data_IF_156852672403
#
_entry.id   IF_156852672403
#
_cell.length_a   1.000
_cell.length_b   1.000
_cell.length_c   1.000
_cell.angle_alpha   90.00
_cell.angle_beta   90.00
_cell.angle_gamma   90.00
#
_symmetry.space_group_name_H-M   'P 1'
#
loop_
_entity.id
_entity.type
_entity.pdbx_description
1 polymer ?
#
# COMPACT_ATOMS: atom_id res chain seq x y z
N UNK A 1 -4.23 -37.46 16.97
CA UNK A 1 -3.89 -36.38 18.23
C UNK A 1 -5.28 -35.92 19.18
N UNK A 2 -4.76 -35.78 20.40
CA UNK A 2 -5.80 -35.38 21.09
C UNK A 2 -6.69 -33.91 21.18
N UNK A 3 -7.43 -33.53 21.21
CA UNK A 3 -8.34 -32.22 21.00
C UNK A 3 -7.35 -31.05 21.12
N UNK A 4 -7.25 -31.27 22.46
CA UNK A 4 -6.13 -30.52 23.48
C UNK A 4 -4.34 -30.47 22.29
N UNK A 5 -3.71 -31.01 22.30
CA UNK A 5 -2.89 -31.42 21.05
C UNK A 5 -2.73 -30.33 19.85
N UNK A 6 -4.10 -30.44 19.57
CA UNK A 6 -4.30 -29.60 18.32
C UNK A 6 -4.69 -28.29 18.19
N UNK A 7 -5.07 -28.05 19.90
CA UNK A 7 -4.90 -26.18 20.11
C UNK A 7 -3.87 -25.97 20.19
N UNK A 8 -2.06 -26.42 20.89
CA UNK A 8 -1.27 -26.45 20.70
C UNK A 8 -0.30 -26.10 19.46
N UNK A 9 -0.87 -26.93 18.54
CA UNK A 9 -0.34 -26.62 17.25
C UNK A 9 -0.71 -25.40 16.23
N UNK A 10 -2.25 -24.92 16.42
CA UNK A 10 -2.70 -23.97 15.71
C UNK A 10 -2.48 -22.74 16.37
N UNK A 11 -2.18 -22.52 18.18
CA UNK A 11 -1.60 -21.27 19.16
C UNK A 11 -0.21 -21.23 18.22
N UNK A 12 0.80 -22.00 17.98
CA UNK A 12 1.94 -22.10 17.88
C UNK A 12 1.99 -21.25 16.33
N UNK A 13 1.20 -21.96 15.40
CA UNK A 13 0.90 -21.61 14.09
C UNK A 13 0.38 -19.98 13.87
N UNK A 14 -0.13 -20.13 14.88
CA UNK A 14 -0.66 -18.16 14.33
C UNK A 14 0.06 -17.84 15.19
N UNK A 15 0.85 -17.95 16.39
CA UNK A 15 2.47 -17.32 16.48
C UNK A 15 3.16 -16.93 15.80
N UNK A 16 3.28 -18.26 14.58
CA UNK A 16 4.53 -17.97 13.85
C UNK A 16 3.95 -17.04 12.69
N UNK A 17 2.96 -17.63 12.31
CA UNK A 17 2.10 -16.54 11.28
C UNK A 17 2.20 -15.11 11.35
N UNK A 18 1.55 -14.34 12.98
CA UNK A 18 1.99 -13.06 13.32
C UNK A 18 3.54 -13.16 13.80
N UNK A 19 4.65 -13.79 14.29
CA UNK A 19 5.49 -12.96 13.68
C UNK A 19 5.84 -13.01 12.80
N UNK A 20 6.10 -13.98 11.43
CA UNK A 20 6.59 -13.55 10.21
C UNK A 20 5.64 -12.42 9.61
N UNK A 21 4.60 -11.87 9.73
CA UNK A 21 3.41 -11.03 9.41
C UNK A 21 4.11 -9.54 10.17
N UNK A 22 4.93 -9.16 11.19
CA UNK A 22 5.45 -8.17 11.87
C UNK A 22 7.18 -8.24 11.50
N UNK A 23 7.85 -9.34 11.18
CA UNK A 23 9.13 -9.14 10.56
C UNK A 23 8.98 -8.97 9.82
N UNK A 24 8.52 -9.28 8.46
CA UNK A 24 8.14 -8.82 7.09
C UNK A 24 7.73 -7.34 6.77
N UNK A 25 7.04 -7.20 7.81
CA UNK A 25 6.29 -5.55 7.76
C UNK A 25 7.83 -4.80 8.40
N UNK A 26 8.21 -5.17 9.22
CA UNK A 26 9.33 -4.32 9.75
C UNK A 26 10.58 -4.44 8.68
N UNK A 27 10.91 -5.35 8.23
CA UNK A 27 11.72 -5.84 7.14
C UNK A 27 11.34 -4.31 5.81
N UNK A 28 10.08 -4.83 5.41
CA UNK A 28 9.43 -3.67 4.09
C UNK A 28 9.47 -2.38 4.29
N UNK A 29 9.24 -1.89 5.97
CA UNK A 29 9.15 -0.22 6.04
C UNK A 29 10.53 -0.03 6.18
N UNK A 30 11.56 -0.50 6.78
CA UNK A 30 13.28 -0.54 6.93
C UNK A 30 13.84 -0.59 5.19
N UNK A 31 13.49 -1.53 4.15
CA UNK A 31 13.93 -1.38 3.04
C UNK A 31 13.31 -0.39 1.83
N UNK A 32 11.92 0.43 2.60
CA UNK A 32 11.22 1.10 1.56
C UNK A 32 10.75 0.32 0.05
N UNK A 33 10.68 -0.93 0.14
CA UNK A 33 10.31 -1.83 -0.80
C UNK A 33 8.85 -1.78 -0.78
N UNK A 34 7.70 -1.46 -1.80
CA UNK A 34 5.98 -1.57 -2.19
C UNK A 34 5.89 -2.74 -1.45
N UNK A 35 4.58 -2.88 -0.78
CA UNK A 35 4.44 -4.59 -0.18
C UNK A 35 3.22 -5.09 -1.25
N UNK A 36 4.07 -6.24 -1.55
CA UNK A 36 4.07 -7.00 -2.77
C UNK A 36 3.24 -8.37 -2.11
N UNK A 37 1.50 -8.77 -2.31
CA UNK A 37 1.43 -10.03 -2.66
C UNK A 37 1.54 -10.61 -1.25
N UNK A 38 2.37 -11.19 -0.41
CA UNK A 38 3.08 -12.15 0.21
C UNK A 38 2.50 -11.65 1.70
N UNK A 39 2.58 -10.45 2.05
CA UNK A 39 1.67 -9.75 2.98
C UNK A 39 0.20 -9.95 3.20
N UNK A 40 -0.49 -9.72 2.35
CA UNK A 40 -1.62 -9.91 2.05
C UNK A 40 -2.29 -11.20 2.53
N UNK A 41 -2.01 -12.48 1.93
CA UNK A 41 -1.90 -13.64 2.17
C UNK A 41 -2.08 -14.26 3.56
N UNK A 42 -0.66 -13.69 3.86
CA UNK A 42 -0.24 -14.45 5.12
C UNK A 42 -1.35 -13.65 6.37
N UNK A 43 -2.00 -12.39 6.02
CA UNK A 43 -2.99 -11.97 6.56
C UNK A 43 -4.08 -12.67 6.91
N UNK A 44 -4.55 -13.17 5.66
CA UNK A 44 -5.86 -14.54 5.19
C UNK A 44 -5.28 -15.68 5.89
N UNK A 45 -3.87 -16.01 6.16
CA UNK A 45 -3.90 -17.17 6.71
C UNK A 45 -3.75 -17.22 8.03
N UNK A 46 -3.86 -16.05 8.66
CA UNK A 46 -3.83 -15.89 10.15
C UNK A 46 -5.24 -15.44 10.72
N UNK A 47 -5.74 -14.94 9.59
CA UNK A 47 -7.54 -14.99 10.09
C UNK A 47 -8.24 -16.22 9.79
N UNK A 48 -7.83 -16.81 9.00
CA UNK A 48 -8.78 -18.36 9.15
C UNK A 48 -7.83 -19.40 10.19
N UNK A 49 -6.67 -19.37 10.63
CA UNK A 49 -5.87 -19.95 11.91
C UNK A 49 -6.71 -19.61 13.04
N UNK A 50 -6.90 -18.31 13.13
CA UNK A 50 -7.98 -17.40 13.78
C UNK A 50 -9.05 -18.15 14.21
N UNK A 51 -9.99 -17.95 13.33
CA UNK A 51 -11.34 -18.60 13.49
C UNK A 51 -11.21 -20.07 13.10
N UNK A 52 -9.91 -20.65 12.64
CA UNK A 52 -10.29 -22.26 13.40
C UNK A 52 -9.97 -22.24 14.97
N UNK A 53 -9.10 -21.42 15.36
CA UNK A 53 -8.91 -21.71 16.77
C UNK A 53 -10.08 -20.96 17.69
N UNK A 54 -10.68 -20.34 16.97
CA UNK A 54 -12.14 -19.71 17.82
C UNK A 54 -12.97 -21.13 17.82
N UNK A 55 -13.49 -21.33 16.81
CA UNK A 55 -14.21 -22.59 16.58
C UNK A 55 -13.63 -23.68 17.58
N UNK A 56 -12.44 -24.50 16.99
CA UNK A 56 -11.89 -25.46 17.98
C UNK A 56 -12.48 -25.22 19.74
N UNK A 57 -12.36 -23.87 20.23
CA UNK A 57 -12.29 -23.49 21.52
C UNK A 57 -13.70 -22.91 22.18
N UNK A 58 -14.99 -22.99 20.56
CA UNK A 58 -16.19 -22.58 21.10
C UNK A 58 -17.07 -23.06 22.44
N UNK A 59 -17.02 -23.99 22.50
CA UNK A 59 -17.40 -24.93 23.98
C UNK A 59 -17.19 -24.19 24.69
N UNK A 60 -15.54 -23.60 25.46
CA UNK A 60 -15.17 -22.87 26.07
C UNK A 60 -15.41 -22.12 26.06
N UNK A 61 -15.44 -20.93 25.30
CA UNK A 61 -16.20 -19.39 24.74
C UNK A 61 -17.12 -19.78 25.27
N UNK A 62 -18.26 -20.27 24.69
CA UNK A 62 -19.37 -20.50 25.00
C UNK A 62 -19.65 -20.56 26.51
N UNK A 63 -18.78 -21.48 27.67
CA UNK A 63 -19.05 -21.23 28.81
C UNK A 63 -19.03 -20.06 29.60
N UNK A 64 -18.11 -19.52 28.74
CA UNK A 64 -17.07 -18.63 29.90
C UNK A 64 -18.38 -17.11 29.43
N UNK A 65 -18.96 -17.41 28.03
CA UNK A 65 -20.10 -16.40 27.52
C UNK A 65 -21.35 -16.27 28.96
N UNK A 66 -21.78 -17.59 28.65
CA UNK A 66 -23.03 -18.32 29.99
C UNK A 66 -22.54 -17.78 31.44
N UNK A 67 -21.07 -18.23 31.64
CA UNK A 67 -21.13 -17.66 33.13
C UNK A 67 -21.15 -15.85 33.14
N UNK A 68 -20.45 -15.54 32.23
CA UNK A 68 -20.59 -13.95 31.92
C UNK A 68 -21.78 -13.36 32.48
N UNK A 69 -23.06 -14.18 31.53
CA UNK A 69 -24.60 -13.78 31.71
C UNK A 69 -25.27 -14.50 32.91
N UNK A 70 -24.56 -15.19 33.68
CA UNK A 70 -25.05 -15.85 34.81
C UNK A 70 -24.38 -16.27 36.15
N UNK A 71 -23.97 -14.86 36.26
CA UNK A 71 -22.84 -14.93 37.52
C UNK A 71 -23.12 -15.63 38.69
N UNK A 72 -23.95 -15.76 38.78
CA UNK A 72 -24.49 -16.57 40.01
C UNK A 72 -24.54 -18.04 40.20
N UNK A 73 -24.16 -18.77 39.27
CA UNK A 73 -24.32 -20.41 39.23
C UNK A 73 -22.60 -20.36 38.83
N UNK A 74 -21.26 -19.67 39.01
CA UNK A 74 -20.22 -20.36 38.73
C UNK A 74 -19.21 -20.45 40.03
N UNK A 75 -19.50 -21.88 39.99
CA UNK A 75 -18.70 -22.65 41.19
C UNK A 75 -16.94 -22.52 40.65
N UNK A 76 -16.50 -21.46 41.51
CA UNK A 76 -15.14 -21.27 41.78
C UNK A 76 -14.37 -21.66 41.01
N UNK A 77 -13.58 -22.02 39.65
CA UNK A 77 -12.51 -22.80 39.39
C UNK A 77 -11.49 -22.38 39.87
N UNK A 78 -10.88 -23.83 40.54
CA UNK A 78 -9.35 -23.77 41.32
C UNK A 78 -7.90 -23.35 39.99
N UNK A 79 -8.46 -22.80 39.11
CA UNK A 79 -7.41 -22.87 38.36
C UNK A 79 -6.56 -20.97 39.06
N UNK A 80 -5.38 -20.99 39.12
CA UNK A 80 -4.68 -19.99 40.42
C UNK A 80 -5.13 -18.99 39.75
N UNK A 81 -6.08 -18.08 41.08
CA UNK A 81 -5.74 -15.86 40.55
C UNK A 81 -5.07 -15.61 39.32
N UNK A 82 -3.58 -16.34 39.98
CA UNK A 82 -2.14 -15.78 39.30
C UNK A 82 -2.40 -15.99 37.54
N UNK A 83 -2.50 -17.38 37.24
CA UNK A 83 -2.29 -17.36 36.09
C UNK A 83 -3.44 -16.59 34.74
N UNK A 84 -4.44 -16.72 35.35
CA UNK A 84 -5.46 -15.60 34.95
C UNK A 84 -5.37 -13.63 34.60
N UNK A 85 -4.01 -13.48 35.79
CA UNK A 85 -3.70 -12.06 36.19
C UNK A 85 -2.39 -12.61 34.82
N UNK A 86 -1.48 -12.94 34.71
CA UNK A 86 -0.46 -13.74 34.29
C UNK A 86 -1.30 -13.63 32.28
N UNK A 87 -2.18 -14.02 32.20
CA UNK A 87 -2.60 -13.95 30.65
C UNK A 87 -3.13 -12.61 30.41
N UNK A 88 -3.68 -12.14 31.67
CA UNK A 88 -4.06 -10.74 31.25
C UNK A 88 -3.18 -9.68 30.95
N UNK A 89 -2.62 -9.80 31.80
CA UNK A 89 -0.79 -9.04 32.55
C UNK A 89 -0.27 -9.24 30.73
N UNK A 90 0.38 -10.28 30.35
CA UNK A 90 0.62 -10.83 29.11
C UNK A 90 0.08 -10.03 28.27
N UNK A 91 -1.27 -10.24 28.05
CA UNK A 91 -2.06 -9.50 26.83
C UNK A 91 -2.12 -7.90 26.91
N UNK A 92 -2.58 -7.13 27.78
CA UNK A 92 -1.68 -5.81 28.04
C UNK A 92 -0.48 -5.60 27.76
N UNK A 93 0.54 -5.91 28.12
CA UNK A 93 1.77 -6.15 27.93
C UNK A 93 2.11 -5.88 26.32
N UNK A 94 1.26 -7.10 25.74
CA UNK A 94 1.77 -7.30 24.55
C UNK A 94 1.34 -5.91 23.27
N UNK A 95 -0.04 -5.38 23.87
CA UNK A 95 -0.63 -4.05 23.58
C UNK A 95 0.01 -2.95 23.74
N UNK A 96 0.57 -2.60 24.84
CA UNK A 96 1.28 -1.74 25.44
C UNK A 96 2.74 -1.60 24.56
N UNK A 97 3.30 -2.52 24.45
CA UNK A 97 4.05 -2.67 23.71
C UNK A 97 4.69 -2.30 21.90
N UNK A 98 3.43 -3.47 21.66
CA UNK A 98 3.13 -2.72 20.19
C UNK A 98 2.55 -1.30 19.55
N UNK A 99 1.70 -0.69 20.93
CA UNK A 99 1.39 0.43 20.56
C UNK A 99 2.27 1.42 20.85
N UNK A 100 3.17 1.15 21.85
CA UNK A 100 4.23 2.39 22.32
C UNK A 100 5.47 2.05 21.42
N UNK A 101 6.12 0.84 20.89
CA UNK A 101 7.04 0.54 19.83
C UNK A 101 6.29 1.51 18.86
N UNK A 102 5.26 0.98 18.19
CA UNK A 102 4.47 1.73 17.08
C UNK A 102 4.62 2.98 16.74
N UNK A 103 4.46 3.51 17.65
CA UNK A 103 4.53 5.30 18.31
C UNK A 103 5.72 5.74 18.52
N UNK A 104 6.54 5.19 19.12
CA UNK A 104 8.07 5.59 19.20
C UNK A 104 9.20 5.06 17.51
N UNK A 105 8.88 4.21 17.12
CA UNK A 105 9.43 4.72 15.57
C UNK A 105 9.34 5.71 14.64
N UNK A 106 10.17 6.64 14.65
CA UNK A 106 10.05 7.94 14.33
C UNK A 106 9.15 7.88 12.64
N UNK A 107 7.74 8.27 12.39
CA UNK A 107 7.21 7.98 11.02
C UNK A 107 8.39 9.11 10.62
N UNK A 108 9.96 8.90 10.08
CA UNK A 108 10.29 9.50 9.11
C UNK A 108 10.21 9.04 7.67
N UNK A 109 9.18 8.64 7.03
CA UNK A 109 7.85 8.66 6.02
C UNK A 109 7.76 9.75 5.19
N UNK A 110 7.93 10.74 5.89
CA UNK A 110 8.28 12.21 5.01
C UNK A 110 9.36 12.11 4.30
N UNK A 111 8.97 11.36 3.13
CA UNK A 111 10.08 10.95 2.08
C UNK A 111 11.09 12.23 1.82
N UNK A 112 12.25 11.57 2.85
CA UNK A 112 13.65 11.97 2.88
C UNK A 112 14.01 11.67 1.06
N UNK A 113 14.83 12.18 0.84
CA UNK A 113 15.41 12.12 -0.95
C UNK A 113 16.28 10.84 -0.26
N UNK A 114 16.13 9.82 -1.16
CA UNK A 114 17.02 8.86 -1.51
C UNK A 114 18.20 8.94 -2.27
N UNK A 115 18.99 8.93 -0.75
CA UNK A 115 20.47 9.06 -1.21
C UNK A 115 21.47 8.18 -1.88
N UNK A 116 20.71 8.06 -3.46
CA UNK A 116 22.09 6.87 -3.91
C UNK A 116 23.51 7.69 -3.85
N UNK A 117 24.13 7.05 -3.56
CA UNK A 117 25.88 7.34 -3.00
C UNK A 117 26.38 7.47 -4.58
N UNK A 118 25.86 8.24 -5.21
CA UNK A 118 26.06 9.30 -6.80
C UNK A 118 25.46 10.49 -6.70
N UNK A 119 25.61 11.41 -6.00
CA UNK A 119 24.94 12.83 -5.81
C UNK A 119 24.43 12.69 -7.38
N UNK A 120 22.92 12.10 -7.31
CA UNK A 120 21.95 12.95 -8.61
C UNK A 120 22.66 14.58 -7.95
N UNK A 121 22.89 15.68 -9.24
CA UNK A 121 22.96 16.64 -9.21
C UNK A 121 21.51 17.12 -8.70
N UNK A 122 21.08 18.20 -7.48
CA UNK A 122 19.98 18.37 -7.60
C UNK A 122 19.17 18.74 -8.64
N UNK A 123 18.27 18.82 -8.65
CA UNK A 123 17.40 19.09 -10.12
C UNK A 123 18.37 20.58 -10.38
N UNK A 124 18.40 20.60 -11.57
CA UNK A 124 18.82 21.86 -11.81
C UNK A 124 17.54 22.70 -11.91
N UNK A 125 17.36 23.63 -11.38
CA UNK A 125 16.50 25.10 -11.24
C UNK A 125 15.92 24.96 -12.87
N UNK A 126 15.25 24.41 -13.49
CA UNK A 126 14.94 24.81 -14.73
C UNK A 126 15.06 26.38 -15.17
N UNK A 127 15.76 27.29 -15.40
CA UNK A 127 15.47 28.52 -15.26
C UNK A 127 14.87 28.63 -16.32
N UNK A 128 13.28 29.22 -16.07
CA UNK A 128 12.20 29.13 -17.68
C UNK A 128 12.73 30.21 -18.35
N UNK A 129 13.19 29.36 -19.77
CA UNK A 129 13.29 29.85 -21.23
C UNK A 129 12.12 31.03 -20.89
N UNK A 130 12.06 31.42 -22.58
CA UNK A 130 10.79 31.97 -22.92
C UNK A 130 9.59 30.22 -22.61
N UNK A 131 8.75 30.94 -22.29
CA UNK A 131 7.59 30.02 -21.97
C UNK A 131 6.89 29.86 -23.57
N UNK A 132 6.30 28.54 -24.13
CA UNK A 132 5.75 28.89 -25.47
C UNK A 132 4.40 28.29 -25.04
N UNK A 133 3.60 28.72 -25.17
CA UNK A 133 1.61 28.72 -24.95
C UNK A 133 1.26 27.78 -26.18
N UNK A 134 1.11 26.47 -25.98
CA UNK A 134 0.37 25.79 -26.44
C UNK A 134 -1.18 26.07 -26.86
N UNK A 135 -1.61 25.57 -27.97
CA UNK A 135 -2.82 25.69 -28.49
C UNK A 135 -4.00 24.42 -27.30
N UNK A 136 -4.99 24.69 -26.84
CA UNK A 136 -5.92 24.14 -26.18
C UNK A 136 -5.92 22.64 -26.49
N UNK A 137 -5.36 21.59 -25.91
CA UNK A 137 -5.20 20.17 -26.44
C UNK A 137 -7.29 19.80 -27.05
N UNK A 138 -6.93 19.20 -28.25
CA UNK A 138 -7.96 18.67 -28.89
C UNK A 138 -8.31 17.23 -28.42
N UNK A 139 -9.98 16.82 -28.93
CA UNK A 139 -10.28 15.54 -28.67
C UNK A 139 -9.55 14.91 -29.49
N UNK A 140 -9.25 13.82 -29.85
CA UNK A 140 -9.03 12.57 -30.94
C UNK A 140 -9.49 12.29 -31.79
N UNK A 141 -11.00 12.49 -31.12
CA UNK A 141 -12.68 11.66 -31.80
C UNK A 141 -12.31 9.87 -31.79
N UNK A 142 -10.74 9.50 -31.20
CA UNK A 142 -10.89 8.20 -31.78
C UNK A 142 -11.52 7.00 -30.29
N UNK A 143 -11.99 6.11 -31.01
CA UNK A 143 -12.76 5.54 -29.76
C UNK A 143 -11.62 4.62 -28.78
N UNK A 144 -12.07 4.72 -28.01
CA UNK A 144 -10.89 3.91 -27.03
C UNK A 144 -10.61 2.32 -26.86
N UNK A 145 -11.35 1.71 -27.24
CA UNK A 145 -11.44 -0.02 -28.14
C UNK A 145 -10.28 0.36 -29.43
N UNK A 146 -10.95 0.88 -29.99
CA UNK A 146 -10.35 1.00 -31.68
C UNK A 146 -8.42 1.49 -31.08
N UNK A 147 -8.52 2.68 -30.33
CA UNK A 147 -6.63 2.81 -29.71
C UNK A 147 -5.94 1.62 -29.21
N UNK A 148 -6.91 1.03 -28.68
CA UNK A 148 -5.95 -0.48 -27.79
C UNK A 148 -5.46 -1.32 -28.81
N UNK A 149 -6.93 -1.48 -29.95
CA UNK A 149 -6.03 -2.71 -30.53
C UNK A 149 -5.50 -2.37 -31.67
N UNK A 150 -5.61 -0.77 -32.02
CA UNK A 150 -4.41 -0.46 -33.14
C UNK A 150 -3.13 -0.13 -32.59
N UNK A 151 -3.04 -0.13 -31.42
CA UNK A 151 -1.65 0.22 -30.69
C UNK A 151 -0.54 -0.34 -31.43
N UNK A 152 0.40 0.31 -31.86
CA UNK A 152 1.90 -0.46 -32.13
C UNK A 152 2.66 0.19 -31.92
N UNK A 153 4.24 -0.03 -31.70
CA UNK A 153 5.04 0.72 -31.50
C UNK A 153 5.72 0.93 -33.36
N UNK A 154 5.91 2.29 -33.37
CA UNK A 154 6.03 2.57 -34.91
C UNK A 154 7.79 3.32 -34.43
N UNK A 155 8.35 3.09 -35.39
CA UNK A 155 10.03 3.71 -35.38
C UNK A 155 10.26 4.39 -36.58
N UNK A 156 9.56 4.11 -37.96
CA UNK A 156 9.42 4.79 -38.93
C UNK A 156 8.19 5.96 -38.98
N UNK A 157 9.03 7.13 -39.36
CA UNK A 157 7.49 8.11 -39.04
C UNK A 157 7.98 9.21 -40.63
N UNK A 158 7.26 9.73 -40.35
CA UNK A 158 6.79 10.60 -42.17
C UNK A 158 7.95 11.84 -41.65
N UNK A 159 8.39 12.82 -43.22
CA UNK A 159 8.83 13.99 -42.76
C UNK A 159 8.06 14.89 -42.40
N UNK A 160 6.70 14.72 -42.45
CA UNK A 160 5.91 15.96 -42.10
C UNK A 160 6.07 16.36 -40.32
N UNK A 161 6.50 17.68 -40.63
CA UNK A 161 6.37 17.77 -38.54
C UNK A 161 4.73 17.79 -37.98
N UNK A 162 5.07 17.82 -36.41
CA UNK A 162 4.10 17.41 -35.45
C UNK A 162 3.85 19.06 -35.36
N UNK A 163 1.79 19.48 -35.63
CA UNK A 163 1.42 20.51 -35.20
C UNK A 163 2.02 20.61 -33.75
N UNK A 164 1.57 21.97 -33.26
CA UNK A 164 1.76 22.63 -31.92
C UNK A 164 0.05 21.49 -31.55
N UNK A 165 -0.56 21.76 -32.27
CA UNK A 165 -2.41 21.12 -31.70
C UNK A 165 -1.91 19.73 -31.09
N UNK A 166 -0.94 19.16 -31.94
CA UNK A 166 -1.11 17.40 -31.97
C UNK A 166 -0.24 17.31 -30.92
N UNK A 167 1.12 18.37 -30.56
CA UNK A 167 1.61 18.28 -29.37
C UNK A 167 1.25 18.39 -28.17
N UNK A 168 0.40 19.38 -28.14
CA UNK A 168 -0.45 20.07 -27.34
C UNK A 168 -1.80 18.22 -26.21
N UNK A 169 -2.01 18.14 -27.47
CA UNK A 169 -2.82 16.66 -26.85
C UNK A 169 -1.77 15.56 -26.47
N UNK A 170 -0.87 15.44 -27.13
CA UNK A 170 -0.17 14.72 -26.53
C UNK A 170 0.55 14.76 -25.04
N UNK A 171 0.73 15.69 -25.02
CA UNK A 171 1.48 16.44 -23.57
C UNK A 171 0.29 16.42 -22.51
N UNK A 172 -0.79 16.93 -23.24
CA UNK A 172 -2.27 16.18 -22.05
C UNK A 172 -2.69 15.59 -22.11
N UNK A 173 -2.50 13.96 -22.85
CA UNK A 173 -3.16 12.73 -22.75
C UNK A 173 -1.60 12.02 -21.57
N UNK A 174 -0.19 12.69 -21.75
CA UNK A 174 1.07 12.17 -20.92
C UNK A 174 0.29 12.51 -18.83
N UNK A 175 -0.04 13.70 -18.98
CA UNK A 175 0.23 14.06 -17.92
C UNK A 175 -0.43 15.20 -17.87
N UNK A 176 -1.79 16.15 -18.61
CA UNK A 176 -2.74 16.74 -18.94
C UNK A 176 -3.51 16.75 -17.38
N UNK A 177 -3.74 18.47 -17.00
CA UNK A 177 -4.48 18.27 -16.16
C UNK A 177 -5.94 18.06 -17.00
N UNK A 178 -6.93 17.14 -15.60
CA UNK A 178 -8.26 16.29 -16.62
C UNK A 178 -9.21 17.23 -15.55
N UNK A 179 -8.91 17.48 -14.19
CA UNK A 179 -10.05 18.02 -13.10
C UNK A 179 -8.63 19.40 -12.77
N UNK A 180 -9.14 20.71 -12.88
CA UNK A 180 -8.43 21.91 -12.19
C UNK A 180 -8.58 22.12 -11.29
N UNK A 181 -9.89 21.90 -10.49
CA UNK A 181 -10.58 21.74 -8.68
C UNK A 181 -9.48 21.03 -8.10
N UNK A 182 -9.21 20.01 -8.37
CA UNK A 182 -8.24 18.93 -7.22
C UNK A 182 -7.19 18.69 -8.41
N UNK A 183 -6.31 19.56 -9.45
CA UNK A 183 -5.30 19.39 -10.08
C UNK A 183 -4.85 18.08 -10.56
N UNK A 184 -6.07 16.65 -10.97
CA UNK A 184 -5.79 15.76 -11.39
C UNK A 184 -5.29 15.69 -12.77
N UNK A 185 -4.46 14.19 -12.96
CA UNK A 185 -3.83 14.57 -14.13
C UNK A 185 -4.46 12.99 -14.92
N UNK A 186 -4.47 13.76 -16.31
CA UNK A 186 -4.52 12.36 -17.17
C UNK A 186 -4.16 10.77 -16.95
N UNK A 187 -2.91 10.76 -16.33
CA UNK A 187 -2.19 9.72 -15.54
C UNK A 187 -2.50 9.55 -13.60
N UNK A 188 -2.80 8.68 -13.38
CA UNK A 188 -2.84 7.74 -12.51
C UNK A 188 -1.46 8.31 -11.29
N UNK A 189 -1.44 8.67 -10.07
CA UNK A 189 -0.63 8.73 -9.12
C UNK A 189 -0.82 8.39 -7.79
N UNK A 190 -0.08 7.36 -6.83
CA UNK A 190 -0.40 7.10 -5.81
C UNK A 190 -0.28 9.01 -4.56
N UNK A 191 -0.74 8.64 -4.22
CA UNK A 191 -1.66 9.48 -3.07
C UNK A 191 -1.22 11.23 -3.86
N UNK A 192 -2.21 11.28 -5.69
CA UNK A 192 -1.90 12.75 -6.10
C UNK A 192 -0.32 12.99 -6.26
N UNK A 193 0.42 12.39 -5.78
CA UNK A 193 2.31 12.85 -5.86
C UNK A 193 2.31 13.63 -7.11
N UNK A 194 2.04 13.00 -7.98
CA UNK A 194 2.35 13.22 -9.27
C UNK A 194 4.00 13.62 -9.81
N UNK A 195 4.93 12.79 -9.27
CA UNK A 195 6.47 12.94 -8.83
C UNK A 195 6.85 13.39 -10.62
N UNK A 196 6.41 12.44 -11.49
CA UNK A 196 7.29 12.58 -12.88
C UNK A 196 6.84 13.98 -13.59
N UNK A 197 7.67 14.11 -14.47
CA UNK A 197 8.11 15.63 -15.26
C UNK A 197 7.92 14.90 -16.37
N UNK A 198 7.00 15.75 -17.86
CA UNK A 198 7.39 15.19 -18.72
C UNK A 198 8.49 16.18 -19.73
N UNK A 199 8.95 15.57 -20.39
CA UNK A 199 10.12 16.60 -21.25
C UNK A 199 10.32 16.41 -22.38
N UNK A 200 9.78 17.12 -23.64
CA UNK A 200 9.35 16.65 -25.06
C UNK A 200 11.17 17.29 -25.42
N UNK A 201 11.71 16.45 -26.21
CA UNK A 201 12.91 16.82 -26.96
C UNK A 201 12.66 17.07 -28.44
N UNK A 202 12.52 18.28 -29.03
CA UNK A 202 11.68 19.08 -30.09
C UNK A 202 12.95 18.48 -31.34
N UNK A 203 12.29 18.05 -32.35
CA UNK A 203 13.18 17.92 -33.45
C UNK A 203 12.54 18.46 -34.35
N UNK A 204 11.42 18.37 -34.61
CA UNK A 204 10.46 18.47 -35.82
C UNK A 204 8.69 19.02 -35.44
N UNK A 205 8.67 20.19 -34.93
CA UNK A 205 6.91 20.56 -34.53
C UNK A 205 7.34 22.01 -35.49
N UNK A 206 5.61 22.33 -35.84
CA UNK A 206 5.82 23.65 -36.83
C UNK A 206 5.96 24.65 -35.56
N UNK A 207 6.73 25.58 -35.33
CA UNK A 207 6.72 26.56 -34.70
C UNK A 207 7.95 26.65 -33.42
N UNK A 208 8.70 25.06 -33.45
CA UNK A 208 9.69 24.62 -32.34
C UNK A 208 10.64 24.29 -33.21
#
# INVERSE_FOLDING_TARGET
MRPRDMSYVVILFLGLCAFYTTLSGIIMDVRGVPTFFLHAEMGYACAALGALHLALNAPLIRSYAHRWRHPALAQRPTRGRRDFLQGTLAMLAGVVVGFGVGRKVPSEGRSAPMDRGGATPPPQPITPGAAIALPPPSPSGLLLDKAIRQRRSRRDYAPLPLSQGELAGLLWATQGITDPARSFRAAPSAGATYPLEAYALVHRVEGL
#
